data_IF_369230993378
#
_entry.id   IF_369230993378
#
_cell.length_a   1.000
_cell.length_b   1.000
_cell.length_c   1.000
_cell.angle_alpha   90.00
_cell.angle_beta   90.00
_cell.angle_gamma   90.00
#
_symmetry.space_group_name_H-M   'P 1'
#
loop_
_entity.id
_entity.type
_entity.pdbx_description
1 polymer ?
#
# COMPACT_ATOMS: atom_id res chain seq x y z
N UNK A 1 21.34 11.26 -15.12
CA UNK A 1 20.02 11.47 -15.24
C UNK A 1 19.54 9.62 -15.23
N UNK A 2 18.13 9.81 -14.26
CA UNK A 2 17.45 8.00 -14.49
C UNK A 2 16.41 7.41 -13.81
N UNK A 3 15.79 7.28 -13.66
CA UNK A 3 14.85 6.66 -12.24
C UNK A 3 15.50 6.33 -11.16
N UNK A 4 15.20 7.34 -9.88
CA UNK A 4 15.55 7.18 -8.95
C UNK A 4 15.08 6.07 -7.64
N UNK A 5 13.51 6.35 -7.71
CA UNK A 5 12.47 5.49 -6.81
C UNK A 5 11.48 4.83 -7.81
N UNK A 6 11.17 3.39 -7.51
CA UNK A 6 10.08 2.91 -8.43
C UNK A 6 9.03 2.14 -7.06
N UNK A 7 7.64 2.49 -6.97
CA UNK A 7 6.70 2.55 -6.03
C UNK A 7 5.63 1.31 -6.80
N UNK A 8 6.60 0.10 -8.29
CA UNK A 8 5.52 -0.57 -8.97
C UNK A 8 4.95 -2.06 -7.98
N UNK A 9 5.85 -2.17 -7.09
CA UNK A 9 6.40 -3.43 -6.35
C UNK A 9 5.58 -3.63 -5.11
N UNK A 10 4.01 -4.17 -6.01
CA UNK A 10 2.70 -4.57 -5.00
C UNK A 10 2.27 -5.50 -5.77
N UNK A 11 1.02 -6.13 -5.55
CA UNK A 11 0.16 -7.12 -5.90
C UNK A 11 -0.89 -6.63 -6.12
N UNK A 12 -1.22 -6.75 -7.72
CA UNK A 12 -2.52 -6.54 -8.27
C UNK A 12 -3.93 -6.77 -7.61
N UNK A 13 -3.56 -8.02 -7.54
CA UNK A 13 -4.80 -9.05 -7.22
C UNK A 13 -5.05 -9.39 -5.74
N UNK A 14 -4.25 -9.24 -4.70
CA UNK A 14 -4.25 -9.25 -3.09
C UNK A 14 -3.33 -8.01 -2.46
N UNK A 15 -3.90 -7.97 -1.27
CA UNK A 15 -3.57 -7.36 -0.34
C UNK A 15 -1.91 -8.07 0.09
N UNK A 16 -1.10 -6.90 0.41
CA UNK A 16 0.09 -7.42 1.64
C UNK A 16 1.95 -7.42 0.89
N UNK A 17 2.80 -8.16 1.45
CA UNK A 17 3.77 -7.77 1.17
C UNK A 17 4.56 -8.49 0.07
N UNK A 18 4.68 -8.01 -1.33
CA UNK A 18 5.33 -8.65 -2.11
C UNK A 18 6.54 -8.81 -2.23
N UNK A 19 7.05 -7.81 -1.71
CA UNK A 19 8.20 -7.29 -1.53
C UNK A 19 9.24 -8.39 0.07
N UNK A 20 8.46 -9.15 0.44
CA UNK A 20 8.32 -9.85 1.46
C UNK A 20 8.54 -8.72 3.04
N UNK A 21 8.83 -7.45 2.61
CA UNK A 21 9.16 -6.32 3.11
C UNK A 21 7.82 -5.07 3.08
N UNK A 22 7.81 -4.54 4.16
CA UNK A 22 7.65 -3.10 4.08
C UNK A 22 8.65 -1.87 4.20
N UNK A 23 9.71 -2.41 3.78
CA UNK A 23 11.36 -1.43 4.19
C UNK A 23 11.26 -0.93 2.75
N UNK A 24 11.48 0.44 2.21
CA UNK A 24 12.26 0.46 1.54
C UNK A 24 13.47 -0.07 1.07
N UNK A 25 13.99 -0.83 0.04
CA UNK A 25 15.41 -1.24 -0.40
C UNK A 25 16.22 -0.96 -1.61
N UNK A 26 17.29 -0.77 -2.15
CA UNK A 26 17.99 -0.57 -3.29
C UNK A 26 17.79 -2.25 -3.61
N UNK A 27 17.29 -1.79 -5.10
CA UNK A 27 17.27 -3.13 -6.13
C UNK A 27 18.85 -3.73 -6.50
N UNK A 28 18.76 -4.90 -5.78
CA UNK A 28 19.73 -5.63 -6.11
C UNK A 28 20.38 -5.95 -7.89
N UNK A 29 21.41 -5.57 -8.23
CA UNK A 29 21.47 -6.52 -9.69
C UNK A 29 22.44 -7.91 -9.75
N UNK A 30 21.51 -8.70 -9.90
CA UNK A 30 22.03 -10.26 -9.50
C UNK A 30 23.43 -10.76 -10.85
N UNK A 31 23.05 -10.08 -11.96
CA UNK A 31 24.11 -9.89 -12.92
C UNK A 31 25.53 -9.46 -12.27
N UNK A 32 25.49 -8.29 -12.29
CA UNK A 32 26.81 -7.42 -11.56
C UNK A 32 27.00 -7.62 -10.12
N UNK A 33 26.17 -8.33 -9.17
CA UNK A 33 26.27 -8.56 -8.17
C UNK A 33 26.31 -7.35 -7.39
N UNK A 34 25.69 -6.96 -7.13
CA UNK A 34 26.04 -5.29 -6.60
C UNK A 34 24.42 -4.54 -6.60
N UNK A 35 24.16 -3.62 -5.40
CA UNK A 35 22.67 -2.86 -4.95
C UNK A 35 23.23 -1.65 -5.92
N UNK A 36 22.46 -1.42 -6.75
CA UNK A 36 21.92 -0.23 -7.82
C UNK A 36 21.09 0.81 -6.96
N UNK A 37 21.35 2.37 -7.53
CA UNK A 37 20.58 3.53 -7.20
C UNK A 37 19.34 3.52 -7.31
N UNK A 38 18.94 2.72 -7.38
CA UNK A 38 17.25 2.21 -7.16
C UNK A 38 16.46 2.05 -6.55
N UNK A 39 15.90 2.82 -5.91
CA UNK A 39 15.17 2.89 -4.53
C UNK A 39 14.03 1.83 -4.99
N UNK A 40 13.58 0.73 -4.30
CA UNK A 40 11.90 0.09 -4.52
C UNK A 40 11.79 0.18 -3.29
N UNK A 41 10.63 0.71 -3.65
CA UNK A 41 9.47 1.23 -2.73
C UNK A 41 8.01 0.62 -2.43
N UNK A 42 7.88 -0.96 -1.54
CA UNK A 42 6.72 -1.67 -1.93
C UNK A 42 5.55 -0.92 -1.23
N UNK A 43 4.05 -1.21 -1.88
CA UNK A 43 2.86 -1.01 -1.14
C UNK A 43 2.26 -2.15 -0.76
N UNK A 44 1.64 -2.16 0.27
CA UNK A 44 0.85 -3.18 0.72
C UNK A 44 -1.00 -3.17 0.23
N UNK A 45 -1.29 -2.28 -0.42
CA UNK A 45 -2.77 -2.33 -0.67
C UNK A 45 -2.88 -1.21 -1.84
N UNK A 46 -3.84 -1.88 -2.62
CA UNK A 46 -4.54 -0.75 -3.31
C UNK A 46 -6.16 -0.72 -3.54
N UNK A 47 -6.84 0.81 -3.73
CA UNK A 47 -8.24 0.67 -3.46
C UNK A 47 -9.03 -0.27 -4.89
N UNK A 48 -8.27 -0.38 -6.12
CA UNK A 48 -9.15 -1.61 -7.14
C UNK A 48 -8.58 -3.04 -6.51
N UNK A 49 -7.55 -3.17 -5.83
CA UNK A 49 -7.31 -4.64 -4.93
C UNK A 49 -8.45 -5.21 -4.39
N UNK A 50 -8.97 -4.54 -3.82
CA UNK A 50 -10.30 -4.80 -2.80
C UNK A 50 -11.55 -4.31 -3.40
N UNK A 51 -11.32 -3.51 -4.45
CA UNK A 51 -12.97 -3.39 -5.03
C UNK A 51 -12.93 -4.72 -5.82
N UNK A 52 -12.04 -4.51 -6.79
CA UNK A 52 -12.27 -5.08 -8.09
C UNK A 52 -11.96 -6.72 -8.68
N UNK A 53 -10.72 -7.07 -7.66
CA UNK A 53 -10.29 -7.60 -7.31
C UNK A 53 -11.07 -9.10 -6.33
N UNK A 54 -10.60 -8.08 -5.10
CA UNK A 54 -11.38 -9.04 -4.20
C UNK A 54 -12.77 -9.01 -3.79
N UNK A 55 -13.63 -7.75 -4.67
CA UNK A 55 -15.09 -7.65 -4.07
C UNK A 55 -15.46 -7.50 -2.95
N UNK A 56 -14.19 -6.69 -1.87
CA UNK A 56 -14.95 -6.47 -0.92
C UNK A 56 -15.61 -4.67 -0.64
N UNK A 57 -16.37 -5.36 0.24
CA UNK A 57 -17.39 -3.88 0.82
C UNK A 57 -16.20 -2.81 1.49
N UNK A 58 -16.57 -1.61 1.89
CA UNK A 58 -15.81 -0.77 2.40
C UNK A 58 -15.69 -0.91 3.46
N UNK A 59 -16.78 -1.54 4.62
CA UNK A 59 -16.30 -2.01 5.86
C UNK A 59 -15.20 -3.22 5.73
N UNK A 60 -15.19 -4.02 4.64
CA UNK A 60 -13.98 -5.48 5.07
C UNK A 60 -13.06 -4.64 4.33
N UNK A 61 -13.04 -3.58 3.61
CA UNK A 61 -11.82 -3.01 2.99
C UNK A 61 -11.05 -2.24 3.97
N UNK A 62 -11.74 -1.88 5.30
CA UNK A 62 -11.15 -0.65 6.20
C UNK A 62 -10.56 -1.68 6.76
N UNK A 63 -11.47 -2.86 7.38
CA UNK A 63 -10.87 -4.01 8.55
C UNK A 63 -9.59 -4.42 7.87
N UNK A 64 -9.08 -4.86 6.48
CA UNK A 64 -8.39 -5.34 5.94
C UNK A 64 -6.93 -4.60 5.92
N UNK A 65 -7.28 -2.91 5.24
CA UNK A 65 -6.21 -2.06 5.96
C UNK A 65 -6.20 -1.55 7.11
N UNK A 66 -6.48 -1.65 8.05
CA UNK A 66 -5.93 -1.29 9.84
C UNK A 66 -4.98 -2.39 10.38
N UNK A 67 -5.50 -3.77 9.70
CA UNK A 67 -4.78 -4.83 10.02
C UNK A 67 -3.40 -4.53 9.38
N UNK A 68 -3.32 -3.99 7.87
CA UNK A 68 -1.90 -3.82 7.76
C UNK A 68 -0.96 -2.82 7.84
N UNK A 69 -1.93 -1.94 8.11
CA UNK A 69 -1.30 -0.98 9.24
C UNK A 69 -0.34 -1.27 10.37
N UNK A 70 -1.47 -1.86 11.45
CA UNK A 70 -1.06 -2.86 11.88
C UNK A 70 0.27 -3.52 12.49
N UNK A 71 0.46 -4.08 11.28
CA UNK A 71 1.62 -5.55 11.29
C UNK A 71 2.80 -4.28 10.71
N UNK A 72 2.55 -3.67 9.85
CA UNK A 72 3.92 -2.03 9.87
C UNK A 72 4.32 -1.64 10.51
N UNK A 73 3.12 -1.22 11.37
CA UNK A 73 3.30 -0.31 12.68
C UNK A 73 4.40 -1.14 13.71
N UNK A 74 3.86 -2.42 13.97
CA UNK A 74 4.63 -3.46 15.22
C UNK A 74 5.96 -3.53 14.58
N UNK A 75 6.45 -3.73 13.30
CA UNK A 75 7.79 -3.64 13.18
C UNK A 75 8.74 -2.47 12.22
N UNK A 76 8.14 -1.35 12.88
CA UNK A 76 8.26 -0.11 12.61
C UNK A 76 8.82 -0.05 11.09
N UNK A 77 8.02 -0.47 10.29
CA UNK A 77 7.98 -0.09 9.33
C UNK A 77 7.56 1.09 7.93
N UNK A 78 7.43 1.30 6.79
CA UNK A 78 6.84 1.99 5.93
C UNK A 78 5.41 1.46 5.45
N UNK A 79 4.27 2.42 5.41
CA UNK A 79 2.99 1.44 5.07
C UNK A 79 2.93 2.44 3.78
N UNK A 80 2.77 1.97 2.63
CA UNK A 80 2.30 2.53 1.50
C UNK A 80 1.05 2.13 0.99
N UNK A 81 0.04 2.75 0.30
CA UNK A 81 -1.17 2.44 -0.22
C UNK A 81 -1.21 3.05 -1.31
N UNK A 82 -2.16 2.78 -2.61
CA UNK A 82 -2.32 3.28 -4.24
C UNK A 82 -3.68 3.53 -3.94
N UNK A 83 -3.97 4.65 -4.57
CA UNK A 83 -5.69 5.10 -4.67
C UNK A 83 -5.50 6.13 -6.29
N UNK A 84 -6.61 5.53 -6.91
CA UNK A 84 -7.14 6.05 -8.27
C UNK A 84 -8.24 6.97 -7.58
N UNK A 85 -8.07 8.17 -8.83
CA UNK A 85 -8.76 9.64 -8.17
C UNK A 85 -10.45 9.58 -8.24
N UNK A 86 -10.90 8.23 -9.32
CA UNK A 86 -12.23 7.41 -9.01
C UNK A 86 -12.80 7.10 -7.90
N UNK A 87 -11.74 6.44 -7.19
CA UNK A 87 -12.40 5.75 -5.71
C UNK A 87 -12.61 6.77 -4.66
N UNK A 88 -12.33 7.90 -4.81
CA UNK A 88 -12.94 9.34 -4.01
C UNK A 88 -14.13 9.71 -4.24
N UNK A 89 -15.13 9.67 -5.62
CA UNK A 89 -16.04 9.96 -6.45
C UNK A 89 -17.46 10.07 -5.68
N UNK A 90 -17.50 8.94 -4.57
CA UNK A 90 -18.34 8.52 -4.62
C UNK A 90 -19.37 8.45 -5.16
N UNK A 91 -19.20 7.56 -6.60
CA UNK A 91 -20.21 7.51 -7.95
C UNK A 91 -20.11 6.14 -8.33
N UNK A 92 -21.07 6.04 -8.79
CA UNK A 92 -21.19 4.24 -9.02
C UNK A 92 -21.04 3.09 -8.06
N UNK A 93 -19.58 2.55 -8.47
CA UNK A 93 -19.35 1.41 -7.37
C UNK A 93 -18.32 2.20 -6.75
N UNK A 94 -17.84 2.94 -6.31
CA UNK A 94 -17.37 4.03 -5.33
C UNK A 94 -18.01 4.33 -4.66
N UNK A 95 -19.02 4.18 -4.61
CA UNK A 95 -19.82 4.60 -3.48
C UNK A 95 -19.36 4.39 -1.81
N UNK A 96 -19.27 5.42 -0.90
CA UNK A 96 -18.61 4.45 0.20
C UNK A 96 -17.47 4.78 0.04
N UNK A 97 -16.50 4.72 -0.50
CA UNK A 97 -15.47 4.57 -0.37
C UNK A 97 -14.31 5.65 0.41
N UNK A 98 -14.60 7.20 0.14
CA UNK A 98 -14.25 7.81 0.84
C UNK A 98 -13.72 7.85 2.52
N UNK A 99 -15.36 7.22 2.87
CA UNK A 99 -15.06 6.55 4.24
C UNK A 99 -13.67 5.50 4.13
N UNK A 100 -13.68 5.15 3.32
CA UNK A 100 -12.48 3.90 3.62
C UNK A 100 -10.50 4.85 3.52
N UNK A 101 -11.18 5.67 2.96
CA UNK A 101 -9.86 6.74 2.75
C UNK A 101 -9.14 7.55 4.01
N UNK A 102 -10.63 7.96 4.56
CA UNK A 102 -10.43 8.60 5.91
C UNK A 102 -10.34 7.48 6.83
N UNK A 103 -10.73 6.74 7.02
CA UNK A 103 -10.77 5.72 8.14
C UNK A 103 -8.92 4.77 7.82
N UNK A 104 -8.43 4.96 7.09
CA UNK A 104 -7.28 4.36 6.75
C UNK A 104 -6.10 5.62 6.85
N UNK A 105 -6.44 7.62 6.66
CA UNK A 105 -5.63 8.09 7.16
C UNK A 105 -5.47 8.47 9.10
N UNK A 106 -7.05 8.02 9.40
CA UNK A 106 -6.76 8.21 11.12
C UNK A 106 -6.12 7.50 11.42
N UNK A 107 -6.45 5.62 11.08
CA UNK A 107 -5.40 4.40 12.09
C UNK A 107 -4.23 4.91 11.74
N UNK A 108 -3.69 5.11 10.51
CA UNK A 108 -2.15 5.60 10.08
C UNK A 108 -2.00 6.38 10.85
N UNK A 109 -2.63 7.68 11.41
CA UNK A 109 -1.57 8.74 11.64
C UNK A 109 -1.94 7.69 13.62
N UNK A 110 -2.90 7.29 13.91
CA UNK A 110 -2.82 7.25 15.59
C UNK A 110 -1.71 5.85 15.79
N UNK A 111 -1.42 5.24 14.62
CA UNK A 111 -0.74 3.67 15.01
C UNK A 111 1.01 4.55 14.60
N UNK A 112 1.69 5.26 13.44
CA UNK A 112 2.25 5.90 13.29
C UNK A 112 3.02 7.11 13.53
N UNK A 113 2.18 7.69 14.34
CA UNK A 113 2.66 9.11 14.97
C UNK A 113 4.21 8.73 15.59
N UNK A 114 4.79 7.87 16.22
CA UNK A 114 5.76 8.17 17.06
C UNK A 114 6.82 6.51 16.29
N UNK A 115 6.30 6.44 14.88
CA UNK A 115 7.51 5.26 14.49
C UNK A 115 8.59 6.74 13.32
#
# INVERSE_FOLDING_TARGET
MGIKEDYTMGYAGAPGFRAGTCRPFYFFDLTENKETELLVVPFQVMDGTLRNYMKSSPEESIKIIKQLIDKVAEVGGTFVSLWHNESLSEWGPWKGWTQVYEEMLEHAYEKMQDI
#
